data_IF_638242086221
#
_entry.id   IF_638242086221
#
_cell.length_a   1.000
_cell.length_b   1.000
_cell.length_c   1.000
_cell.angle_alpha   90.00
_cell.angle_beta   90.00
_cell.angle_gamma   90.00
#
_symmetry.space_group_name_H-M   'P 1'
#
loop_
_entity.id
_entity.type
_entity.pdbx_description
1 polymer ?
#
# COMPACT_ATOMS: atom_id res chain seq x y z
N UNK A 1 6.11 5.59 12.54
CA UNK A 1 5.14 5.47 11.79
C UNK A 1 4.56 4.91 10.78
N UNK A 2 3.96 3.99 10.28
CA UNK A 2 3.00 4.07 8.65
C UNK A 2 2.00 3.68 8.21
N UNK A 3 1.83 4.60 7.12
CA UNK A 3 0.69 5.09 6.88
C UNK A 3 0.45 5.25 5.65
N UNK A 4 -0.41 4.98 4.70
CA UNK A 4 -1.38 3.98 3.90
C UNK A 4 -2.27 4.71 2.87
N UNK A 5 -2.65 6.11 3.19
CA UNK A 5 -3.40 6.92 2.83
C UNK A 5 -2.60 8.45 2.93
N UNK A 6 -2.86 9.54 2.15
CA UNK A 6 -3.66 9.18 1.34
C UNK A 6 -2.81 8.90 -0.23
N UNK A 7 -3.43 8.03 -0.59
CA UNK A 7 -2.77 7.59 -2.46
C UNK A 7 -2.96 9.02 -3.11
N UNK A 8 -2.28 8.99 -4.42
CA UNK A 8 -1.81 10.42 -5.63
C UNK A 8 -2.67 9.50 -6.60
N UNK A 9 -3.82 9.54 -6.86
CA UNK A 9 -4.42 8.80 -8.44
C UNK A 9 -3.81 9.25 -9.35
N UNK A 10 -3.13 10.67 -9.39
CA UNK A 10 -2.98 11.48 -10.39
C UNK A 10 -1.41 10.45 -10.29
N UNK A 11 -0.97 10.00 -9.43
CA UNK A 11 0.52 9.36 -10.33
C UNK A 11 0.81 7.69 -10.03
N UNK A 12 -0.83 7.10 -10.32
CA UNK A 12 -1.35 6.20 -10.08
C UNK A 12 -0.22 5.56 -9.24
N UNK A 13 -0.77 6.19 -8.00
CA UNK A 13 -0.17 5.97 -6.53
C UNK A 13 -1.79 5.31 -6.01
N UNK A 14 -2.22 4.31 -5.94
CA UNK A 14 -3.54 3.86 -4.83
C UNK A 14 -3.66 3.61 -3.28
N UNK A 15 -4.04 4.04 -2.45
CA UNK A 15 -4.04 3.68 -0.57
C UNK A 15 -3.91 2.11 -0.73
N UNK A 16 -3.52 2.15 0.34
CA UNK A 16 -3.56 0.52 0.70
C UNK A 16 -3.80 0.35 2.14
N UNK A 17 -3.92 -0.84 2.67
CA UNK A 17 -4.29 -1.21 4.14
C UNK A 17 -3.39 -2.46 4.62
N UNK A 18 -2.96 -2.06 5.58
CA UNK A 18 -1.81 -3.16 6.29
C UNK A 18 -2.80 -4.17 6.36
N UNK A 19 -2.70 -5.42 6.65
CA UNK A 19 -3.45 -7.05 6.86
C UNK A 19 -2.87 -7.52 7.54
N UNK A 20 -1.30 -7.66 7.34
CA UNK A 20 -0.49 -8.51 8.15
C UNK A 20 1.05 -8.01 8.42
N UNK A 21 1.48 -8.05 9.48
CA UNK A 21 3.04 -7.44 9.58
C UNK A 21 3.64 -9.16 10.34
N UNK A 22 4.85 -8.99 9.68
CA UNK A 22 6.14 -10.47 10.09
C UNK A 22 4.88 -11.49 10.17
N UNK A 23 4.27 -12.18 8.94
CA UNK A 23 3.49 -12.99 8.89
C UNK A 23 2.38 -13.23 9.85
N UNK A 24 2.32 -12.05 10.82
CA UNK A 24 0.44 -12.03 11.44
C UNK A 24 -0.44 -11.31 11.17
N UNK A 25 -1.71 -12.28 11.32
CA UNK A 25 -2.35 -11.41 10.29
C UNK A 25 -3.36 -10.40 11.13
N UNK A 26 -3.44 -9.04 10.91
CA UNK A 26 -3.87 -8.15 11.42
C UNK A 26 -5.32 -7.54 11.29
N UNK A 27 -5.78 -6.78 12.40
CA UNK A 27 -7.10 -6.22 11.75
C UNK A 27 -6.75 -5.13 10.79
N UNK A 28 -7.04 -4.91 9.58
CA UNK A 28 -6.54 -4.22 8.50
C UNK A 28 -6.86 -2.68 8.88
N UNK A 29 -5.45 -1.91 8.92
CA UNK A 29 -5.44 -0.62 9.08
C UNK A 29 -4.60 0.45 7.83
N UNK A 30 -5.21 1.07 8.38
CA UNK A 30 -4.36 2.40 7.05
C UNK A 30 -3.64 3.34 7.85
N UNK A 31 -3.40 3.35 9.21
CA UNK A 31 -2.00 4.24 10.15
C UNK A 31 -1.56 3.48 11.09
N UNK A 32 -0.28 2.65 11.36
CA UNK A 32 -0.13 2.82 12.76
C UNK A 32 1.58 3.03 13.45
N UNK A 33 1.13 2.73 14.73
CA UNK A 33 2.55 3.31 15.14
C UNK A 33 3.28 1.73 15.74
N UNK A 34 4.89 2.19 15.20
CA UNK A 34 5.43 0.52 15.19
C UNK A 34 6.73 1.42 16.06
N UNK A 35 7.28 0.34 16.98
CA UNK A 35 8.53 0.21 17.67
C UNK A 35 9.25 0.56 16.14
N UNK A 36 10.89 1.23 16.31
CA UNK A 36 11.86 1.13 15.51
C UNK A 36 12.22 -0.83 14.99
N UNK A 37 12.31 -0.88 13.95
CA UNK A 37 12.42 -2.34 13.81
C UNK A 37 12.59 -2.37 12.35
N UNK A 38 13.11 -3.99 12.06
CA UNK A 38 12.52 -4.37 10.49
C UNK A 38 11.19 -5.31 10.72
N UNK A 39 10.66 -4.82 9.64
CA UNK A 39 9.03 -5.15 9.36
C UNK A 39 8.84 -5.94 8.21
N UNK A 40 7.79 -6.89 7.88
CA UNK A 40 7.54 -7.19 6.35
C UNK A 40 5.58 -6.90 6.57
N UNK A 41 5.55 -6.17 6.01
CA UNK A 41 4.17 -5.95 5.57
C UNK A 41 3.69 -6.36 4.83
N UNK A 42 2.24 -6.90 4.90
CA UNK A 42 1.39 -7.53 3.74
C UNK A 42 0.09 -6.55 3.25
N UNK A 43 -0.07 -5.82 2.40
CA UNK A 43 -1.32 -5.12 2.25
C UNK A 43 -2.09 -5.35 1.45
N UNK A 44 -3.19 -4.99 1.44
CA UNK A 44 -4.08 -4.80 0.39
C UNK A 44 -4.53 -3.33 -0.52
N UNK A 45 -4.36 -3.67 -1.81
CA UNK A 45 -4.49 -2.27 -2.28
C UNK A 45 -6.42 -2.05 -2.68
N UNK A 46 -6.55 -0.56 -2.29
CA UNK A 46 -7.77 -0.24 -2.42
C UNK A 46 -8.10 0.55 -4.03
N UNK A 47 -8.21 -0.26 -5.04
CA UNK A 47 -8.22 0.17 -6.14
C UNK A 47 -9.72 0.73 -6.87
N UNK A 48 -9.56 1.94 -7.01
CA UNK A 48 -11.00 2.40 -7.17
C UNK A 48 -10.59 3.26 -8.90
N UNK A 49 -11.21 2.76 -9.52
CA UNK A 49 -11.15 3.24 -10.93
C UNK A 49 -10.09 3.54 -11.47
N UNK A 50 -9.33 2.96 -11.86
CA UNK A 50 -7.49 2.87 -12.61
C UNK A 50 -8.04 2.98 -14.08
N UNK A 51 -6.91 4.58 -14.17
CA UNK A 51 -6.97 5.08 -15.85
C UNK A 51 -6.71 3.43 -16.95
N UNK A 52 -7.25 3.77 -17.70
CA UNK A 52 -7.43 3.18 -18.91
C UNK A 52 -8.53 1.72 -18.84
N UNK A 53 -9.27 1.85 -17.77
CA UNK A 53 -10.27 0.36 -17.38
C UNK A 53 -11.96 1.49 -17.60
N UNK A 54 -11.63 2.30 -18.06
CA UNK A 54 -13.71 2.84 -18.52
C UNK A 54 -14.04 1.91 -18.92
N UNK A 55 -14.29 0.78 -19.58
CA UNK A 55 -14.84 0.29 -20.63
C UNK A 55 -15.19 -1.10 -19.79
N UNK A 56 -14.76 -1.16 -18.72
CA UNK A 56 -15.39 -2.65 -17.29
C UNK A 56 -16.34 -1.93 -16.79
N UNK A 57 -17.64 -1.42 -17.04
CA UNK A 57 -18.57 -1.01 -16.04
C UNK A 57 -19.05 -2.32 -15.63
N UNK A 58 -18.83 -3.13 -14.36
CA UNK A 58 -19.08 -4.42 -14.08
C UNK A 58 -18.50 -5.61 -13.27
N UNK A 59 -17.20 -4.97 -12.88
CA UNK A 59 -17.03 -5.60 -12.01
C UNK A 59 -15.59 -4.48 -11.25
N UNK A 60 -15.80 -3.87 -10.33
CA UNK A 60 -14.40 -3.30 -9.31
C UNK A 60 -14.05 -4.74 -9.07
N UNK A 61 -13.35 -5.60 -9.99
CA UNK A 61 -12.45 -6.32 -9.34
C UNK A 61 -10.99 -5.57 -8.01
N UNK A 62 -12.28 -5.75 -6.85
CA UNK A 62 -11.36 -5.63 -5.87
C UNK A 62 -9.95 -7.01 -6.37
N UNK A 63 -8.65 -6.73 -7.09
CA UNK A 63 -8.10 -7.57 -7.12
C UNK A 63 -7.62 -7.49 -5.63
N UNK A 64 -7.70 -8.39 -5.08
CA UNK A 64 -6.93 -8.50 -3.56
C UNK A 64 -5.36 -8.83 -3.67
N UNK A 65 -4.87 -8.57 -4.47
CA UNK A 65 -3.38 -8.84 -4.75
C UNK A 65 -2.40 -8.41 -3.15
N UNK A 66 -2.93 -9.56 -2.81
CA UNK A 66 -1.69 -9.06 -1.29
C UNK A 66 -0.38 -9.49 -1.65
N UNK A 67 0.12 -8.13 -1.65
CA UNK A 67 1.82 -7.80 -1.77
C UNK A 67 2.71 -7.17 -0.73
N UNK A 68 3.57 -7.64 -0.71
CA UNK A 68 4.63 -7.92 0.64
C UNK A 68 5.58 -6.76 0.60
N UNK A 69 5.98 -6.17 1.66
CA UNK A 69 7.00 -4.96 1.40
C UNK A 69 7.95 -5.32 2.93
N UNK A 70 9.31 -4.74 2.57
CA UNK A 70 9.89 -5.38 3.99
C UNK A 70 10.47 -3.71 4.16
N UNK A 71 9.88 -2.76 5.22
CA UNK A 71 10.52 -1.71 5.32
C UNK A 71 11.04 -1.92 7.04
N UNK A 72 12.28 -0.89 7.56
CA UNK A 72 12.85 -0.62 8.22
C UNK A 72 12.51 0.59 8.90
N UNK A 73 11.65 0.39 9.88
CA UNK A 73 11.08 2.05 10.84
C UNK A 73 12.29 2.32 11.89
N UNK A 74 12.38 3.90 11.60
CA UNK A 74 13.49 4.45 12.04
C UNK A 74 12.82 5.15 13.35
N UNK A 75 12.83 5.52 14.10
CA UNK A 75 12.46 6.36 15.77
C UNK A 75 12.43 7.80 14.40
N UNK A 76 11.16 8.27 14.81
CA UNK A 76 10.55 9.65 14.92
C UNK A 76 10.73 9.78 13.40
N UNK A 77 10.30 8.58 12.51
CA UNK A 77 10.07 9.13 10.94
C UNK A 77 8.60 8.04 10.76
N UNK A 78 7.77 8.61 10.01
CA UNK A 78 6.65 8.48 9.38
C UNK A 78 7.19 7.81 7.26
N UNK A 79 6.72 6.26 7.51
CA UNK A 79 6.70 6.01 6.18
C UNK A 79 5.38 5.85 5.49
N UNK A 80 5.60 6.48 4.34
CA UNK A 80 3.83 6.76 3.49
C UNK A 80 4.46 5.38 2.37
N UNK A 81 3.00 4.05 2.66
CA UNK A 81 3.57 3.59 1.25
C UNK A 81 1.95 3.32 0.64
N UNK A 82 2.08 2.83 -0.56
CA UNK A 82 1.32 2.92 -1.25
C UNK A 82 1.37 2.00 -2.50
N UNK A 83 0.27 1.57 -3.35
CA UNK A 83 0.24 0.58 -4.29
C UNK A 83 0.51 1.81 -6.12
N UNK A 84 1.45 1.23 -6.26
CA UNK A 84 1.50 1.96 -7.80
C UNK A 84 1.77 0.89 -8.90
N UNK A 85 0.09 1.51 -9.87
CA UNK A 85 -0.23 0.61 -11.11
C UNK A 85 0.66 0.42 -11.93
N UNK A 86 1.41 -0.36 -12.18
CA UNK A 86 1.96 -0.41 -13.35
C UNK A 86 1.62 -1.04 -14.91
N UNK A 87 0.34 -1.50 -14.59
CA UNK A 87 -0.18 -1.97 -15.77
C UNK A 87 0.05 -2.93 -17.14
N UNK A 88 1.37 -3.21 -16.31
CA UNK A 88 2.25 -4.42 -17.12
C UNK A 88 2.54 -5.74 -17.35
N UNK A 89 2.29 -5.77 -15.95
CA UNK A 89 1.89 -7.37 -15.87
C UNK A 89 0.59 -7.85 -15.54
N UNK A 90 0.31 -8.90 -15.66
CA UNK A 90 -1.03 -9.49 -15.54
C UNK A 90 -1.12 -10.06 -14.35
N UNK A 91 -0.13 -10.96 -13.67
CA UNK A 91 -0.31 -11.39 -12.75
C UNK A 91 0.04 -10.50 -11.42
N UNK A 92 0.72 -9.41 -11.68
CA UNK A 92 0.79 -8.60 -10.56
C UNK A 92 0.59 -6.80 -10.99
N UNK A 93 -0.49 -6.66 -11.08
CA UNK A 93 -0.62 -4.98 -11.71
C UNK A 93 -0.36 -3.37 -11.09
N UNK A 94 0.35 -4.26 -9.81
CA UNK A 94 0.48 -3.20 -8.59
C UNK A 94 1.97 -3.57 -8.46
N UNK A 95 2.81 -2.79 -7.60
CA UNK A 95 3.80 -2.71 -6.92
C UNK A 95 3.87 -1.57 -5.41
N UNK A 96 3.85 -2.13 -4.55
CA UNK A 96 4.15 -1.73 -3.44
C UNK A 96 5.58 -0.98 -3.09
N UNK A 97 5.30 0.55 -3.03
CA UNK A 97 6.13 1.92 -3.06
C UNK A 97 6.24 2.44 -1.53
N UNK A 98 7.21 2.65 -0.74
CA UNK A 98 7.23 3.51 -0.29
C UNK A 98 7.28 5.13 -0.89
N UNK A 99 6.23 6.23 -0.67
CA UNK A 99 6.56 7.16 -1.81
C UNK A 99 6.98 8.62 -0.61
N UNK A 100 6.44 8.40 0.38
CA UNK A 100 7.43 9.54 0.95
C UNK A 100 7.67 9.27 2.44
N UNK A 101 8.62 9.89 2.88
CA UNK A 101 9.23 9.50 4.15
C UNK A 101 8.98 10.91 4.97
N UNK A 102 8.75 11.49 5.74
CA UNK A 102 8.11 12.62 7.21
C UNK A 102 9.14 12.13 8.71
N UNK A 103 9.73 13.01 8.62
CA UNK A 103 10.72 13.13 9.93
C UNK A 103 9.26 13.60 11.18
N UNK A 104 9.35 13.02 12.27
CA UNK A 104 7.99 13.59 12.87
C UNK A 104 9.13 14.33 14.59
N UNK A 105 9.08 15.39 14.23
CA UNK A 105 10.11 16.50 15.46
C UNK A 105 8.89 16.10 16.58
#
# INVERSE_FOLDING_TARGET
>A
MVVGTPGRPANNIYPVRVVEIDGQNISPREVMWLKPGKYTFTVSALVRNPPGLSAMRGRVRTQEGMNEIEVVVEAGKAYYIGAHYEGRERDKPYNLVVYRVEEQE
#
